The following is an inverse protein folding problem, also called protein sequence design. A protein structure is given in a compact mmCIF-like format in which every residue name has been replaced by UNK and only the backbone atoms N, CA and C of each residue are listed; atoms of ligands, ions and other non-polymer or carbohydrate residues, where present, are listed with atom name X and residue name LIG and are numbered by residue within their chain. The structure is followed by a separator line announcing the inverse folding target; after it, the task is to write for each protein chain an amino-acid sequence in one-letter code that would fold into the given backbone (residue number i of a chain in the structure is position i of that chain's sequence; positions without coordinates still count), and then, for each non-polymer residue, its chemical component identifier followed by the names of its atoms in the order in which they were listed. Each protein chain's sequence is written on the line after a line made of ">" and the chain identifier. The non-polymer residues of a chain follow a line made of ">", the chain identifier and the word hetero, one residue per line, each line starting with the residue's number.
data_IF_780001412838
#
_entry.id   IF_780001412838
#
_cell.length_a   1.000
_cell.length_b   1.000
_cell.length_c   1.000
_cell.angle_alpha   90.00
_cell.angle_beta   90.00
_cell.angle_gamma   90.00
#
_symmetry.space_group_name_H-M   'P 1'
#
loop_
_entity.id
_entity.type
_entity.pdbx_description
1 polymer ?
#
# COMPACT_ATOMS: atom_id res chain seq x y z
N UNK A 1 -2.29 -17.71 9.04
CA UNK A 1 -2.90 -16.30 8.70
C UNK A 1 -1.96 -15.50 8.32
N UNK A 2 -1.99 -14.66 7.79
CA UNK A 2 -0.75 -13.87 7.06
C UNK A 2 -1.42 -12.53 7.17
N UNK A 3 -0.80 -11.60 7.38
CA UNK A 3 -0.66 -10.12 7.76
C UNK A 3 0.22 -9.33 6.73
N UNK A 4 -0.81 -9.00 5.57
CA UNK A 4 -0.08 -7.85 4.37
C UNK A 4 -0.39 -6.15 4.90
N UNK A 5 0.71 -5.91 4.52
CA UNK A 5 0.77 -4.30 4.87
C UNK A 5 1.15 -3.78 3.11
N UNK A 6 0.16 -2.89 2.71
CA UNK A 6 1.00 -2.06 1.51
C UNK A 6 0.89 -0.57 1.94
N UNK A 7 1.89 0.30 1.11
CA UNK A 7 2.46 1.25 1.49
C UNK A 7 2.28 1.83 0.34
N UNK A 8 2.10 2.77 -0.17
CA UNK A 8 2.13 4.02 -1.20
C UNK A 8 2.99 4.82 -0.55
N UNK A 9 4.72 4.79 -0.93
CA UNK A 9 5.73 5.50 -0.44
C UNK A 9 6.20 6.93 -1.28
N UNK A 10 5.47 7.72 -1.47
CA UNK A 10 5.64 9.25 -2.30
C UNK A 10 7.26 8.95 -2.93
N UNK A 11 7.77 8.62 -4.34
CA UNK A 11 9.03 8.47 -4.65
C UNK A 11 9.90 7.65 -3.68
N UNK A 12 9.62 6.92 -3.24
CA UNK A 12 10.66 6.07 -2.62
C UNK A 12 11.95 5.55 -2.95
N UNK A 13 13.29 5.95 -2.31
CA UNK A 13 14.53 5.83 -2.66
C UNK A 13 15.37 5.78 -1.32
N UNK A 14 16.58 5.66 -1.58
CA UNK A 14 17.65 5.93 -0.69
C UNK A 14 17.69 7.19 0.06
N UNK A 15 17.35 8.29 -0.66
CA UNK A 15 17.09 9.82 0.18
C UNK A 15 16.35 9.91 0.91
N UNK A 16 15.27 9.00 1.20
CA UNK A 16 14.07 9.20 2.25
C UNK A 16 15.08 8.90 3.35
N UNK A 17 15.65 7.33 3.25
CA UNK A 17 16.51 6.48 4.01
C UNK A 17 17.76 7.45 4.92
N UNK A 18 18.77 8.31 3.87
CA UNK A 18 19.69 8.55 4.13
C UNK A 18 19.91 9.91 3.76
N UNK A 19 20.95 10.54 4.83
CA UNK A 19 21.28 12.09 4.42
C UNK A 19 22.34 11.82 2.83
N UNK A 20 22.06 11.95 1.65
CA UNK A 20 22.48 12.04 0.30
C UNK A 20 22.31 13.24 0.07
N UNK A 21 23.46 14.24 0.18
CA UNK A 21 23.92 15.51 -0.14
C UNK A 21 24.05 16.56 1.11
N UNK A 22 24.76 17.83 0.85
CA UNK A 22 24.90 18.56 1.99
C UNK A 22 23.82 19.96 1.30
N UNK A 23 22.96 19.52 1.59
CA UNK A 23 21.71 21.36 1.37
C UNK A 23 21.97 21.72 2.29
N UNK A 24 23.03 23.05 2.50
CA UNK A 24 22.48 23.78 3.49
C UNK A 24 21.47 24.75 3.45
N UNK A 25 20.77 24.97 2.89
CA UNK A 25 19.16 25.26 3.17
C UNK A 25 18.18 24.03 3.04
N UNK A 26 17.90 23.65 4.47
CA UNK A 26 17.03 22.89 5.44
C UNK A 26 15.69 22.68 4.88
N UNK A 27 15.11 22.40 4.17
CA UNK A 27 13.59 21.96 4.16
C UNK A 27 13.30 21.76 5.64
N UNK A 28 11.77 22.92 6.45
CA UNK A 28 12.05 22.79 7.60
C UNK A 28 12.78 23.22 8.56
N UNK A 29 14.42 23.95 8.55
CA UNK A 29 14.88 23.96 9.37
C UNK A 29 15.78 22.96 9.83
N UNK A 30 15.48 21.65 9.18
CA UNK A 30 15.95 20.50 9.90
C UNK A 30 17.06 19.90 9.12
N UNK A 31 18.11 19.42 9.19
CA UNK A 31 19.46 18.87 8.42
C UNK A 31 18.71 17.55 7.74
N UNK A 32 19.34 17.43 6.49
CA UNK A 32 19.33 16.38 5.72
C UNK A 32 19.34 15.05 6.58
N UNK A 33 20.38 14.51 7.54
CA UNK A 33 20.46 13.70 8.42
C UNK A 33 19.62 13.46 9.33
N UNK A 34 18.70 14.49 10.17
CA UNK A 34 17.64 14.32 11.49
C UNK A 34 16.32 14.11 10.62
N UNK A 35 15.87 14.34 9.13
CA UNK A 35 14.97 14.24 8.54
C UNK A 35 15.08 12.86 7.84
N UNK A 36 16.22 12.06 7.31
CA UNK A 36 16.42 10.67 7.13
C UNK A 36 15.88 10.01 8.30
N UNK A 37 16.45 10.08 9.68
CA UNK A 37 16.29 9.58 11.01
C UNK A 37 14.91 9.75 11.36
N UNK A 38 13.82 10.93 10.88
CA UNK A 38 12.57 11.01 10.88
C UNK A 38 12.02 10.28 10.36
N UNK A 39 11.69 10.35 9.09
CA UNK A 39 11.81 8.96 8.20
C UNK A 39 11.96 7.57 8.34
N UNK A 40 13.08 6.99 8.67
CA UNK A 40 12.80 5.90 9.15
C UNK A 40 12.54 5.49 10.44
N UNK A 41 12.60 6.45 11.54
CA UNK A 41 11.68 6.52 12.83
C UNK A 41 9.84 6.04 12.19
N UNK A 42 9.29 7.28 11.12
CA UNK A 42 8.06 7.00 10.88
C UNK A 42 8.05 5.46 10.40
N UNK A 43 8.45 5.25 9.31
CA UNK A 43 8.43 3.62 8.64
C UNK A 43 9.00 2.87 10.17
N UNK A 44 9.79 2.82 10.46
CA UNK A 44 9.78 1.68 11.77
C UNK A 44 8.79 1.45 12.87
N UNK A 45 7.97 2.65 13.32
CA UNK A 45 6.66 2.94 13.22
C UNK A 45 5.53 1.75 12.84
N UNK A 46 5.86 2.26 11.91
CA UNK A 46 4.60 1.59 10.98
C UNK A 46 4.66 -0.16 10.66
N UNK A 47 5.68 -0.43 10.86
CA UNK A 47 6.24 -2.17 11.26
C UNK A 47 5.47 -2.75 12.44
N UNK A 48 5.30 -2.34 13.07
CA UNK A 48 5.26 -2.67 15.08
C UNK A 48 3.65 -1.66 15.26
N UNK A 49 2.49 -2.45 14.60
CA UNK A 49 1.14 -2.15 15.26
C UNK A 49 0.65 -2.74 16.47
N UNK A 50 0.29 -2.06 17.13
CA UNK A 50 -0.45 -2.69 18.83
C UNK A 50 -1.33 -4.03 18.16
N UNK A 51 -1.72 -5.17 18.79
CA UNK A 51 -2.29 -5.68 18.20
C UNK A 51 -3.68 -5.82 19.50
N UNK A 52 -4.69 -5.78 19.50
CA UNK A 52 -5.80 -5.34 20.52
C UNK A 52 -5.67 -6.24 22.28
N UNK A 53 -4.79 -7.50 22.44
CA UNK A 53 -3.84 -8.06 23.18
C UNK A 53 -2.62 -7.41 23.54
N UNK A 54 -2.14 -6.06 23.27
CA UNK A 54 -1.14 -5.47 24.11
C UNK A 54 0.44 -5.82 23.49
N UNK A 55 0.17 -6.21 22.71
CA UNK A 55 1.38 -6.84 21.57
C UNK A 55 1.98 -6.67 20.23
N UNK A 56 3.14 -6.02 20.21
CA UNK A 56 3.28 -4.78 18.98
C UNK A 56 3.56 -6.50 18.21
N UNK A 57 3.16 -6.83 16.79
CA UNK A 57 2.85 -7.39 15.84
C UNK A 57 3.60 -6.62 14.63
N UNK A 58 4.38 -7.67 13.85
CA UNK A 58 5.18 -7.07 12.69
C UNK A 58 3.97 -7.98 11.24
N UNK A 59 3.88 -7.10 10.21
CA UNK A 59 3.33 -7.83 9.10
C UNK A 59 3.99 -8.65 8.82
N UNK A 60 3.39 -9.82 8.17
CA UNK A 60 4.10 -11.32 7.52
C UNK A 60 4.75 -10.68 6.00
N UNK A 61 4.22 -9.48 5.22
CA UNK A 61 4.32 -9.46 4.20
C UNK A 61 4.28 -7.78 3.86
N UNK A 62 5.04 -7.38 3.67
CA UNK A 62 5.14 -5.73 3.33
C UNK A 62 5.22 -5.08 2.03
N UNK A 63 4.64 -4.60 1.21
CA UNK A 63 4.62 -4.08 -0.47
C UNK A 63 4.80 -2.49 -0.36
N UNK A 64 5.96 -2.35 -0.85
CA UNK A 64 6.00 -0.48 -1.29
C UNK A 64 6.13 -0.80 -2.70
N UNK A 65 4.92 0.67 -2.94
CA UNK A 65 4.97 1.28 -4.58
C UNK A 65 5.79 2.42 -4.45
N UNK A 66 5.18 2.66 -5.17
CA UNK A 66 6.13 3.85 -5.69
C UNK A 66 8.30 3.98 -5.22
N UNK A 67 8.28 2.90 -5.69
CA UNK A 67 10.25 2.73 -5.68
C UNK A 67 10.84 3.45 -6.80
N UNK A 68 11.30 4.33 -6.46
CA UNK A 68 11.73 5.30 -7.83
C UNK A 68 12.79 4.56 -8.57
N UNK A 69 12.64 4.25 -9.62
CA UNK A 69 13.50 4.04 -10.64
C UNK A 69 14.48 4.99 -11.89
N UNK A 70 15.22 4.56 -12.02
CA UNK A 70 15.72 5.47 -12.94
C UNK A 70 15.10 6.09 -14.70
N UNK A 71 14.62 6.80 -14.18
CA UNK A 71 14.08 7.26 -16.12
C UNK A 71 14.77 6.93 -17.32
N UNK A 72 14.88 5.70 -17.99
CA UNK A 72 15.38 5.55 -18.90
C UNK A 72 14.20 5.83 -20.33
N UNK A 73 14.20 6.88 -21.38
CA UNK A 73 13.55 6.60 -22.10
C UNK A 73 13.40 5.25 -22.93
N UNK A 74 14.43 4.60 -22.78
CA UNK A 74 14.46 3.48 -23.47
C UNK A 74 13.35 1.98 -22.38
N UNK A 75 12.95 2.15 -21.03
CA UNK A 75 12.26 1.30 -20.10
C UNK A 75 11.01 1.51 -20.34
N UNK A 76 10.36 1.24 -21.40
CA UNK A 76 8.71 0.70 -21.78
C UNK A 76 8.78 -0.84 -21.50
N UNK A 77 9.69 -1.42 -20.91
CA UNK A 77 9.99 -2.97 -20.74
C UNK A 77 10.04 -2.94 -19.13
N UNK A 78 8.35 -3.07 -19.05
CA UNK A 78 8.06 -3.90 -17.31
C UNK A 78 9.54 -4.84 -16.96
N UNK A 79 9.26 -5.15 -16.07
CA UNK A 79 10.28 -6.38 -15.25
C UNK A 79 11.57 -6.42 -15.20
N UNK A 80 11.95 -4.76 -15.88
CA UNK A 80 13.52 -4.89 -15.58
C UNK A 80 13.79 -5.11 -13.94
N UNK A 81 14.91 -5.12 -13.59
CA UNK A 81 15.60 -4.88 -12.32
C UNK A 81 15.92 -3.15 -11.75
N UNK A 82 15.24 -3.06 -10.80
CA UNK A 82 15.77 -1.60 -10.11
C UNK A 82 16.92 -1.64 -9.53
N UNK A 83 18.13 -1.63 -10.27
CA UNK A 83 19.42 -1.49 -9.33
C UNK A 83 19.62 0.46 -9.25
N UNK A 84 18.46 0.91 -9.12
CA UNK A 84 19.24 2.60 -8.69
C UNK A 84 19.28 2.79 -7.57
N UNK A 85 18.67 3.80 -7.28
CA UNK A 85 18.61 4.37 -6.20
C UNK A 85 17.82 3.97 -5.46
N UNK A 86 16.37 3.89 -5.80
CA UNK A 86 15.12 2.79 -5.37
C UNK A 86 15.22 1.32 -4.76
N UNK A 87 16.57 0.72 -5.60
CA UNK A 87 16.99 -0.46 -5.27
C UNK A 87 17.71 -0.12 -3.94
N UNK A 88 18.65 0.66 -3.65
CA UNK A 88 19.55 0.73 -2.58
C UNK A 88 18.81 1.19 -1.47
N UNK A 89 17.51 1.74 -1.81
CA UNK A 89 16.00 2.40 -0.83
C UNK A 89 15.63 0.97 -0.39
N UNK A 90 15.52 -0.36 -0.99
CA UNK A 90 14.52 -1.15 -0.85
C UNK A 90 15.86 -2.14 -0.12
N UNK A 91 17.17 -2.12 -0.33
CA UNK A 91 18.14 -3.40 0.60
C UNK A 91 18.11 -2.53 1.51
N UNK A 92 17.88 -1.11 1.92
CA UNK A 92 18.32 -0.21 3.65
C UNK A 92 17.24 -0.73 4.20
N UNK A 93 15.92 -0.48 3.41
CA UNK A 93 14.73 -0.67 3.97
C UNK A 93 14.85 -2.26 4.66
N UNK A 94 15.14 -3.26 4.19
CA UNK A 94 15.00 -4.50 4.80
C UNK A 94 16.20 -4.26 6.02
N UNK A 95 17.46 -4.17 5.94
CA UNK A 95 17.84 -3.99 7.47
C UNK A 95 17.14 -3.01 8.53
N UNK A 96 16.80 -1.85 7.79
CA UNK A 96 15.77 -1.13 8.93
C UNK A 96 14.56 -2.06 9.31
N UNK A 97 13.82 -2.93 8.78
CA UNK A 97 12.58 -4.16 8.82
C UNK A 97 13.28 -5.04 9.71
N UNK A 98 14.44 -5.45 9.75
CA UNK A 98 15.50 -6.56 10.39
C UNK A 98 15.59 -5.83 11.74
N UNK A 99 16.23 -4.64 11.88
CA UNK A 99 16.54 -3.80 12.60
C UNK A 99 15.43 -3.78 13.95
N UNK A 100 14.05 -3.41 13.21
CA UNK A 100 12.98 -2.74 14.16
C UNK A 100 12.37 -4.13 14.65
N UNK A 101 11.96 -5.37 13.64
CA UNK A 101 11.50 -6.40 14.09
C UNK A 101 11.96 -7.63 15.01
N UNK A 102 13.56 -7.24 14.95
CA UNK A 102 15.09 -8.18 15.68
C UNK A 102 14.62 -9.35 15.03
N UNK A 103 14.19 -9.30 13.98
CA UNK A 103 14.02 -10.86 13.01
C UNK A 103 14.79 -10.76 11.64
N UNK A 104 16.13 -11.64 11.28
CA UNK A 104 16.92 -11.62 10.27
C UNK A 104 16.35 -12.41 9.06
N UNK A 105 15.20 -13.37 9.37
CA UNK A 105 14.69 -13.94 8.35
C UNK A 105 14.01 -13.47 7.48
N UNK A 106 13.55 -12.05 7.44
CA UNK A 106 12.93 -11.09 6.56
C UNK A 106 14.19 -10.71 5.63
N UNK A 107 13.02 -11.13 4.19
CA UNK A 107 13.81 -10.86 2.51
C UNK A 107 13.29 -10.20 1.60
N UNK A 108 13.35 -9.80 0.86
CA UNK A 108 13.31 -8.75 0.15
C UNK A 108 13.02 -9.38 -1.36
N UNK A 109 11.88 -9.51 -1.96
CA UNK A 109 11.83 -9.80 -3.58
C UNK A 109 12.07 -8.83 -4.28
N UNK A 110 13.10 -9.05 -4.83
CA UNK A 110 13.78 -7.69 -5.62
C UNK A 110 12.84 -7.04 -6.53
N UNK A 111 13.15 -5.08 -6.38
CA UNK A 111 12.15 -4.53 -6.81
C UNK A 111 12.58 -4.81 -8.49
N UNK A 112 11.10 -4.54 -9.46
CA UNK A 112 11.03 -5.08 -10.83
C UNK A 112 10.44 -3.59 -11.06
N UNK A 113 10.84 -3.06 -12.29
CA UNK A 113 9.87 -2.03 -12.92
C UNK A 113 8.65 -2.14 -13.53
N UNK A 114 7.52 -1.40 -12.81
CA UNK A 114 6.25 -1.61 -13.10
C UNK A 114 5.72 -0.12 -14.08
N UNK A 115 6.40 0.57 -14.29
CA UNK A 115 6.25 2.11 -15.12
C UNK A 115 7.43 2.37 -15.41
N UNK A 116 7.89 3.76 -16.32
CA UNK A 116 8.43 4.43 -16.67
C UNK A 116 9.53 4.88 -15.47
N UNK A 117 8.70 4.96 -14.20
CA UNK A 117 9.80 5.68 -13.21
C UNK A 117 9.25 4.78 -11.86
N UNK A 118 8.60 3.92 -11.87
CA UNK A 118 8.34 3.10 -10.75
C UNK A 118 8.63 1.57 -10.70
N UNK A 119 8.59 1.27 -9.54
CA UNK A 119 8.62 -0.33 -9.21
C UNK A 119 8.32 -0.46 -7.83
N UNK A 120 8.18 -1.92 -7.44
CA UNK A 120 7.57 -2.41 -6.33
C UNK A 120 8.53 -3.07 -5.56
N UNK A 121 8.67 -2.76 -4.58
CA UNK A 121 9.23 -3.76 -3.36
C UNK A 121 8.70 -4.56 -2.50
N UNK A 122 8.64 -5.74 -2.19
CA UNK A 122 8.00 -6.90 -1.43
C UNK A 122 8.79 -7.53 -0.88
N UNK A 123 8.31 -6.80 0.85
CA UNK A 123 9.35 -7.30 1.92
C UNK A 123 8.37 -8.90 2.63
N UNK A 124 9.16 -10.09 3.13
CA UNK A 124 8.27 -11.03 3.56
C UNK A 124 9.08 -11.85 5.19
N UNK A 125 8.40 -12.53 5.69
CA UNK A 125 9.18 -13.38 6.75
C UNK A 125 9.65 -14.27 6.38
N UNK A 126 10.66 -14.85 5.93
CA UNK A 126 10.64 -16.30 5.73
C UNK A 126 10.66 -17.25 6.82
N UNK A 127 10.80 -17.31 7.91
CA UNK A 127 10.34 -18.02 8.85
C UNK A 127 9.04 -18.79 8.58
N UNK A 128 7.99 -18.15 8.00
CA UNK A 128 6.77 -18.57 7.44
C UNK A 128 5.92 -18.77 6.16
N UNK A 129 7.10 -18.02 5.30
CA UNK A 129 6.51 -17.47 4.22
C UNK A 129 8.36 -18.45 2.91
N UNK A 130 7.54 -18.83 1.60
CA UNK A 130 8.81 -19.23 0.90
C UNK A 130 7.92 -18.79 -0.68
N UNK A 131 9.13 -17.41 -1.31
CA UNK A 131 8.50 -17.31 -2.46
C UNK A 131 8.70 -18.35 -3.16
N UNK A 132 7.84 -17.57 -4.46
CA UNK A 132 8.20 -18.84 -5.61
C UNK A 132 8.38 -18.37 -6.79
N UNK A 133 7.80 -17.29 -6.96
CA UNK A 133 8.14 -16.26 -8.31
C UNK A 133 6.67 -15.44 -8.41
N UNK A 134 5.72 -15.63 -9.68
CA UNK A 134 5.85 -16.79 -10.24
C UNK A 134 6.97 -16.79 -11.70
N UNK A 135 7.73 -16.00 -11.78
CA UNK A 135 8.56 -15.85 -12.94
C UNK A 135 10.11 -16.53 -12.47
N UNK A 136 10.84 -16.75 -13.62
CA UNK A 136 12.08 -16.96 -12.65
C UNK A 136 13.29 -15.96 -13.41
N UNK A 137 14.26 -15.40 -12.75
CA UNK A 137 15.57 -14.37 -12.78
C UNK A 137 16.20 -14.86 -14.10
N UNK A 138 16.11 -14.41 -14.78
CA UNK A 138 17.42 -15.11 -16.00
C UNK A 138 18.78 -14.08 -15.64
N UNK A 139 19.08 -13.29 -14.90
CA UNK A 139 20.22 -12.85 -14.46
C UNK A 139 20.28 -11.56 -15.32
N UNK A 140 21.27 -10.64 -15.06
CA UNK A 140 21.74 -9.49 -15.34
C UNK A 140 20.36 -8.70 -15.07
N UNK A 141 20.33 -7.63 -15.90
CA UNK A 141 18.99 -6.66 -15.55
C UNK A 141 17.48 -7.48 -15.97
N UNK A 142 17.12 -8.32 -16.42
CA UNK A 142 16.30 -9.22 -16.85
C UNK A 142 15.43 -8.77 -18.28
N UNK A 143 14.34 -8.74 -18.68
CA UNK A 143 13.24 -8.95 -17.39
C UNK A 143 12.93 -10.68 -17.28
N UNK A 144 11.95 -10.75 -15.98
CA UNK A 144 11.66 -12.11 -15.62
C UNK A 144 11.01 -12.77 -16.35
N UNK A 145 11.32 -14.19 -16.80
CA UNK A 145 10.79 -15.00 -17.78
C UNK A 145 10.05 -15.77 -17.41
N UNK A 146 9.02 -16.34 -18.06
CA UNK A 146 8.61 -17.70 -17.93
C UNK A 146 9.14 -18.88 -18.06
N UNK A 147 9.19 -19.76 -16.71
CA UNK A 147 9.99 -20.74 -16.36
C UNK A 147 9.59 -21.80 -17.69
N UNK A 148 8.53 -21.80 -18.11
CA UNK A 148 8.01 -23.10 -19.15
C UNK A 148 8.40 -23.04 -20.73
N UNK A 149 8.81 -21.22 -20.73
CA UNK A 149 9.34 -21.10 -22.50
C UNK A 149 10.07 -21.92 -22.76
N UNK A 150 9.93 -22.20 -24.04
CA UNK A 150 11.22 -23.12 -24.96
C UNK A 150 11.65 -22.35 -25.89
N UNK A 151 12.93 -22.75 -26.01
CA UNK A 151 14.47 -23.48 -25.25
C UNK A 151 13.64 -23.17 -24.47
N UNK A 152 14.22 -23.85 -23.19
CA UNK A 152 14.29 -23.38 -21.29
C UNK A 152 15.13 -21.61 -21.28
N UNK A 153 14.58 -20.83 -20.31
CA UNK A 153 15.45 -19.92 -20.26
C UNK A 153 16.85 -20.29 -19.40
N UNK A 154 17.65 -19.21 -19.49
CA UNK A 154 18.90 -18.87 -19.11
C UNK A 154 17.98 -18.98 -17.29
N UNK A 155 18.77 -19.45 -16.24
CA UNK A 155 18.47 -18.64 -14.97
C UNK A 155 19.87 -19.06 -14.07
N UNK A 156 19.81 -17.33 -13.06
CA UNK A 156 21.01 -16.86 -12.15
C UNK A 156 20.55 -16.40 -11.15
N UNK A 157 20.88 -16.52 -10.17
CA UNK A 157 20.49 -15.28 -9.14
C UNK A 157 20.70 -14.08 -9.00
N UNK A 158 20.39 -13.13 -8.52
CA UNK A 158 20.09 -12.00 -8.52
C UNK A 158 21.64 -11.27 -8.60
N UNK A 159 21.95 -10.19 -9.21
CA UNK A 159 23.31 -9.43 -9.04
C UNK A 159 23.53 -8.53 -8.06
N UNK A 160 24.44 -7.92 -7.67
CA UNK A 160 25.08 -6.96 -7.55
C UNK A 160 24.25 -7.10 -5.64
N UNK A 161 23.53 -5.40 -5.46
CA UNK A 161 23.01 -5.30 -4.19
C UNK A 161 21.92 -6.09 -3.58
N UNK A 162 21.14 -7.02 -4.82
CA UNK A 162 20.29 -7.90 -4.46
C UNK A 162 21.08 -9.28 -4.31
N UNK A 163 22.38 -9.86 -4.11
CA UNK A 163 22.95 -10.60 -4.17
C UNK A 163 22.70 -11.12 -2.60
N UNK A 164 22.21 -12.38 -2.26
CA UNK A 164 22.28 -12.55 -1.07
C UNK A 164 20.27 -12.32 0.13
N UNK A 165 19.81 -11.33 -0.59
CA UNK A 165 18.43 -10.61 -0.66
C UNK A 165 17.17 -11.86 -0.41
N UNK A 166 17.08 -12.47 -0.73
CA UNK A 166 16.66 -13.49 -1.10
C UNK A 166 17.48 -15.11 -0.42
N UNK A 167 16.34 -15.96 0.19
CA UNK A 167 17.20 -17.05 0.60
C UNK A 167 17.88 -18.21 -0.53
N UNK A 168 19.03 -18.57 -0.13
CA UNK A 168 19.44 -20.20 -1.07
C UNK A 168 18.51 -21.37 -0.42
N UNK A 169 17.15 -21.06 -0.86
CA UNK A 169 16.59 -22.45 -0.25
C UNK A 169 15.70 -23.44 -1.49
N UNK A 170 15.17 -24.39 -1.45
CA UNK A 170 14.05 -25.00 -2.38
C UNK A 170 13.10 -24.47 -2.39
N UNK A 171 12.61 -23.80 -3.31
CA UNK A 171 10.77 -23.44 -3.83
C UNK A 171 10.02 -25.33 -3.08
N UNK A 172 9.41 -25.13 -2.17
CA UNK A 172 8.47 -26.46 -1.83
C UNK A 172 7.91 -26.72 -2.83
N UNK A 173 7.52 -28.20 -2.68
CA UNK A 173 6.78 -28.83 -3.62
C UNK A 173 4.91 -28.02 -3.72
N UNK A 174 4.45 -28.05 -4.49
CA UNK A 174 3.10 -27.74 -4.77
C UNK A 174 3.10 -26.08 -5.48
N UNK A 175 4.22 -25.61 -5.01
CA UNK A 175 4.35 -24.22 -5.41
C UNK A 175 4.85 -23.76 -6.79
N UNK A 176 4.26 -22.55 -7.60
CA UNK A 176 4.83 -22.12 -8.64
C UNK A 176 6.76 -22.40 -8.75
N UNK A 177 7.32 -22.66 -9.72
CA UNK A 177 8.72 -22.93 -9.67
C UNK A 177 9.29 -23.76 -8.50
N UNK A 178 8.97 -24.95 -8.13
CA UNK A 178 8.55 -26.24 -6.87
C UNK A 178 9.77 -26.92 -7.71
N UNK A 179 11.11 -26.52 -6.45
CA UNK A 179 12.48 -27.60 -6.71
C UNK A 179 13.24 -26.31 -7.13
N UNK A 180 13.23 -25.53 -7.60
CA UNK A 180 13.88 -24.26 -8.01
C UNK A 180 14.75 -23.51 -6.74
N UNK A 181 15.23 -23.03 -6.65
CA UNK A 181 15.92 -21.58 -5.49
C UNK A 181 15.21 -20.49 -5.40
N UNK A 182 15.09 -20.29 -4.57
CA UNK A 182 13.67 -19.50 -4.01
C UNK A 182 14.86 -17.88 -4.71
N UNK A 183 15.80 -17.41 -4.65
CA UNK A 183 17.46 -16.71 -4.94
C UNK A 183 17.13 -16.67 -6.60
N UNK A 184 16.26 -17.38 -7.71
CA UNK A 184 16.67 -17.31 -8.96
C UNK A 184 15.18 -17.19 -9.26
N UNK A 185 13.84 -17.42 -8.34
CA UNK A 185 12.91 -16.67 -8.55
C UNK A 185 12.79 -15.29 -9.05
N UNK A 186 11.48 -15.03 -9.56
CA UNK A 186 10.93 -13.50 -9.63
C UNK A 186 9.89 -13.34 -9.74
N UNK A 187 9.26 -11.94 -9.93
CA UNK A 187 8.43 -11.59 -9.56
C UNK A 187 7.68 -11.85 -11.56
N UNK A 188 6.59 -11.44 -11.56
CA UNK A 188 5.52 -11.34 -12.96
C UNK A 188 4.85 -9.81 -13.35
N UNK A 189 5.62 -9.51 -14.05
CA UNK A 189 5.06 -7.65 -14.76
C UNK A 189 4.81 -8.47 -16.16
N UNK A 190 4.61 -9.42 -16.32
CA UNK A 190 3.91 -9.82 -17.63
C UNK A 190 2.42 -10.87 -17.54
N UNK A 191 1.04 -9.79 -17.54
CA UNK A 191 -0.31 -10.59 -17.70
C UNK A 191 -0.84 -10.77 -18.93
N UNK A 192 -2.00 -11.75 -19.19
CA UNK A 192 -2.35 -12.12 -20.11
C UNK A 192 -3.89 -11.94 -20.16
N UNK A 193 -4.62 -11.64 -21.28
CA UNK A 193 -5.76 -11.29 -21.33
C UNK A 193 -6.97 -12.63 -20.57
N UNK A 194 -7.31 -12.85 -19.86
CA UNK A 194 -8.37 -14.11 -19.25
C UNK A 194 -9.07 -14.09 -20.27
N UNK A 195 -9.89 -16.14 -20.38
CA UNK A 195 -10.92 -16.61 -21.03
C UNK A 195 -12.01 -15.66 -20.87
N UNK A 196 -12.20 -15.55 -22.25
CA UNK A 196 -13.71 -15.01 -22.80
C UNK A 196 -13.89 -13.68 -22.87
N UNK A 197 -12.99 -13.18 -23.16
CA UNK A 197 -12.41 -11.45 -23.53
C UNK A 197 -12.04 -11.67 -24.94
N UNK A 198 -11.90 -10.64 -25.77
CA UNK A 198 -11.42 -10.42 -26.95
C UNK A 198 -9.87 -10.87 -26.89
N UNK A 199 -9.39 -11.26 -27.51
CA UNK A 199 -7.59 -12.21 -28.03
C UNK A 199 -7.16 -12.70 -26.36
N UNK A 200 -8.37 -13.57 -25.91
CA UNK A 200 -7.76 -14.46 -24.66
C UNK A 200 -6.75 -15.06 -24.79
N UNK A 201 -5.69 -14.88 -23.73
CA UNK A 201 -4.38 -15.43 -24.00
C UNK A 201 -3.18 -15.00 -24.70
N UNK A 202 -3.64 -13.34 -25.50
CA UNK A 202 -2.22 -12.86 -25.47
C UNK A 202 -1.67 -12.18 -24.35
N UNK A 203 -0.60 -11.37 -24.12
CA UNK A 203 -0.06 -10.27 -23.77
C UNK A 203 -0.85 -8.94 -23.38
N UNK A 204 -1.22 -8.50 -22.04
CA UNK A 204 -2.10 -7.64 -21.92
C UNK A 204 -0.83 -5.91 -22.35
N UNK A 205 -1.12 -5.18 -23.09
CA UNK A 205 -0.61 -4.19 -23.09
C UNK A 205 -1.21 -3.11 -22.35
N UNK A 206 -0.16 -2.63 -21.21
CA UNK A 206 -0.62 -1.76 -20.21
C UNK A 206 -0.11 0.12 -20.72
N UNK A 207 0.36 -0.13 -22.03
CA UNK A 207 0.64 1.29 -22.81
C UNK A 207 1.34 2.10 -21.49
N UNK A 208 0.79 3.22 -21.31
CA UNK A 208 1.58 4.02 -20.57
C UNK A 208 0.82 4.22 -18.64
N UNK A 209 0.50 2.97 -18.66
CA UNK A 209 -0.05 2.66 -17.30
C UNK A 209 0.96 1.94 -16.79
N UNK A 210 1.35 1.82 -15.32
CA UNK A 210 2.07 0.79 -14.74
C UNK A 210 1.65 -0.67 -14.55
N UNK A 211 1.91 -1.63 -15.08
CA UNK A 211 1.81 -2.93 -14.95
C UNK A 211 1.10 -3.41 -13.68
N UNK A 212 0.53 -3.98 -13.10
CA UNK A 212 0.91 -4.85 -11.94
C UNK A 212 2.10 -5.53 -11.40
N UNK A 213 2.35 -5.89 -10.20
CA UNK A 213 3.60 -6.86 -10.22
C UNK A 213 3.02 -7.57 -8.76
N UNK A 214 3.23 -8.97 -9.12
CA UNK A 214 2.69 -10.07 -9.29
C UNK A 214 4.02 -10.85 -8.59
N UNK A 215 3.51 -11.21 -7.19
CA UNK A 215 4.49 -12.51 -6.55
C UNK A 215 3.89 -13.43 -5.85
N UNK A 216 4.48 -14.70 -5.59
CA UNK A 216 3.83 -15.91 -5.64
C UNK A 216 4.59 -16.42 -4.24
N UNK A 217 3.61 -16.90 -3.14
CA UNK A 217 4.49 -17.39 -1.24
C UNK A 217 3.39 -18.37 -1.71
N UNK A 218 4.33 -19.64 -0.27
CA UNK A 218 3.71 -20.47 0.03
C UNK A 218 3.74 -20.15 1.80
N UNK A 219 2.74 -20.20 2.08
CA UNK A 219 2.85 -19.90 3.94
C UNK A 219 3.02 -21.53 4.40
N UNK A 220 3.90 -21.32 4.97
CA UNK A 220 4.62 -22.47 5.88
C UNK A 220 4.22 -22.83 6.98
N UNK A 221 3.56 -24.34 7.72
CA UNK A 221 3.42 -24.43 9.07
C UNK A 221 4.57 -24.33 9.90
N UNK A 222 4.54 -24.36 10.78
CA UNK A 222 5.96 -24.94 11.75
C UNK A 222 7.23 -26.24 11.94
N UNK A 223 6.00 -26.69 10.65
CA UNK A 223 7.67 -27.83 10.08
C UNK A 223 7.81 -27.56 8.67
N UNK A 224 7.48 -26.56 8.26
CA UNK A 224 7.81 -26.05 6.76
C UNK A 224 7.33 -26.53 5.47
N UNK A 225 5.99 -26.98 6.01
CA UNK A 225 5.14 -27.80 4.85
C UNK A 225 4.17 -25.85 4.41
N UNK A 226 3.83 -26.39 2.85
CA UNK A 226 3.06 -25.12 2.27
C UNK A 226 1.40 -25.92 2.86
N UNK A 227 0.59 -24.66 3.40
CA UNK A 227 -0.44 -25.07 4.08
C UNK A 227 -1.64 -24.32 3.05
N UNK A 228 -0.55 -22.91 2.37
CA UNK A 228 -1.75 -22.06 1.20
C UNK A 228 -0.75 -21.65 0.22
N UNK A 229 -1.42 -21.45 -0.70
CA UNK A 229 -0.54 -20.48 -1.54
C UNK A 229 -1.21 -18.94 -1.73
N UNK A 230 -0.27 -17.58 -1.84
CA UNK A 230 -1.06 -16.46 -1.27
C UNK A 230 -0.30 -15.86 -2.33
N UNK A 231 -1.03 -15.62 -3.86
CA UNK A 231 -0.45 -14.62 -5.26
C UNK A 231 -0.98 -13.51 -4.70
N UNK A 232 -0.02 -12.47 -4.60
CA UNK A 232 -0.43 -11.52 -4.37
C UNK A 232 0.06 -10.29 -5.55
N UNK A 233 -0.67 -9.29 -6.18
CA UNK A 233 -0.87 -8.12 -7.07
C UNK A 233 -0.90 -6.93 -6.71
N UNK A 234 0.80 -6.41 -6.61
CA UNK A 234 0.20 -5.36 -6.38
C UNK A 234 0.07 -4.05 -7.28
N UNK A 235 -0.66 -3.14 -7.20
CA UNK A 235 -0.72 -2.15 -8.08
C UNK A 235 -0.51 -0.58 -7.67
N UNK A 236 -0.28 -0.09 -8.62
CA UNK A 236 0.18 1.47 -8.64
C UNK A 236 -0.96 1.75 -10.06
N UNK A 237 -2.42 2.62 -9.86
CA UNK A 237 -3.20 2.99 -10.51
C UNK A 237 -2.82 4.55 -11.09
N UNK A 238 -3.64 4.92 -12.60
CA UNK A 238 -3.10 6.14 -13.28
C UNK A 238 -3.41 7.30 -12.41
N UNK A 239 -3.20 8.17 -12.41
CA UNK A 239 -3.92 9.40 -11.45
C UNK A 239 -4.96 10.09 -12.17
N UNK A 240 -5.50 10.01 -13.47
CA UNK A 240 -6.15 10.24 -13.67
C UNK A 240 -7.67 9.60 -13.64
N UNK A 241 -8.55 10.05 -13.04
CA UNK A 241 -10.04 9.43 -12.53
C UNK A 241 -10.42 8.28 -13.50
N UNK A 242 -10.68 9.10 -14.81
CA UNK A 242 -11.14 7.96 -16.26
C UNK A 242 -10.20 6.11 -16.43
N UNK A 243 -9.18 6.76 -16.18
CA UNK A 243 -8.37 5.70 -16.41
C UNK A 243 -8.45 4.79 -15.54
N UNK A 244 -8.05 5.36 -14.62
CA UNK A 244 -8.01 4.37 -13.40
C UNK A 244 -9.32 3.49 -13.14
N UNK A 245 -10.29 4.05 -13.77
CA UNK A 245 -11.79 2.87 -13.70
C UNK A 245 -11.61 2.13 -14.93
N UNK A 246 -10.65 2.45 -15.85
CA UNK A 246 -10.40 1.66 -16.95
C UNK A 246 -9.25 0.84 -16.62
N UNK A 247 -8.61 1.00 -15.71
CA UNK A 247 -7.64 0.11 -15.23
C UNK A 247 -7.86 -0.87 -14.22
N UNK A 248 -8.81 -0.52 -13.28
CA UNK A 248 -10.03 -1.49 -12.52
C UNK A 248 -10.10 -2.79 -13.59
N UNK A 249 -11.03 -1.65 -14.20
CA UNK A 249 -11.74 -2.74 -15.38
C UNK A 249 -10.50 -3.93 -16.41
N UNK A 250 -9.37 -3.14 -16.33
CA UNK A 250 -8.39 -4.13 -17.11
C UNK A 250 -7.87 -5.51 -15.87
N UNK A 251 -7.89 -4.43 -14.89
CA UNK A 251 -7.35 -5.69 -13.91
C UNK A 251 -8.37 -6.97 -13.55
N UNK A 252 -9.68 -6.64 -13.77
CA UNK A 252 -10.32 -7.77 -13.51
C UNK A 252 -10.50 -9.02 -15.09
N UNK A 253 -10.02 -8.39 -16.32
CA UNK A 253 -9.61 -8.94 -17.21
C UNK A 253 -8.27 -9.69 -17.54
N UNK A 254 -7.74 -9.77 -16.42
CA UNK A 254 -6.04 -10.67 -16.12
C UNK A 254 -6.33 -11.81 -16.21
N UNK A 255 -5.96 -12.70 -16.55
CA UNK A 255 -6.38 -14.16 -16.35
C UNK A 255 -5.41 -14.84 -15.40
N UNK A 256 -4.65 -14.24 -14.96
CA UNK A 256 -3.91 -14.48 -13.58
C UNK A 256 -5.09 -13.83 -11.77
N UNK A 257 -5.81 -12.99 -12.49
CA UNK A 257 -6.75 -11.97 -11.25
C UNK A 257 -8.10 -12.99 -11.50
N UNK A 258 -8.32 -13.24 -12.81
CA UNK A 258 -9.91 -13.49 -12.73
C UNK A 258 -10.11 -14.98 -12.64
N UNK A 259 -8.78 -15.92 -12.89
CA UNK A 259 -9.04 -17.25 -12.60
C UNK A 259 -9.73 -17.84 -11.01
N UNK A 260 -10.28 -18.50 -10.97
CA UNK A 260 -10.59 -19.07 -9.46
C UNK A 260 -9.42 -19.41 -8.88
N UNK A 261 -9.43 -19.00 -7.29
CA UNK A 261 -8.14 -19.62 -6.33
C UNK A 261 -8.62 -21.01 -6.52
N UNK A 262 -7.38 -21.63 -6.48
CA UNK A 262 -7.54 -23.11 -6.25
C UNK A 262 -8.04 -23.70 -4.68
N UNK A 263 -8.12 -25.08 -4.24
CA UNK A 263 -8.75 -24.89 -3.08
C UNK A 263 -7.69 -24.38 -1.57
N UNK A 264 -6.67 -24.60 -1.66
CA UNK A 264 -6.09 -23.54 -1.04
C UNK A 264 -5.11 -22.74 -1.34
N UNK A 265 -5.84 -21.93 -2.39
CA UNK A 265 -4.80 -20.50 -2.58
C UNK A 265 -5.79 -19.42 -2.11
N UNK A 266 -4.92 -17.96 -1.91
CA UNK A 266 -5.41 -17.15 -1.72
C UNK A 266 -4.78 -15.83 -3.01
N UNK A 267 -6.13 -15.27 -3.41
CA UNK A 267 -5.42 -14.15 -4.13
C UNK A 267 -5.38 -12.66 -3.79
N UNK A 268 -4.69 -11.98 -3.74
CA UNK A 268 -4.75 -10.34 -3.25
C UNK A 268 -4.50 -9.27 -4.27
N UNK A 269 -5.38 -8.65 -4.47
CA UNK A 269 -5.04 -7.45 -5.33
C UNK A 269 -5.09 -6.11 -4.43
N UNK A 270 -3.74 -5.31 -4.37
CA UNK A 270 -3.81 -4.30 -3.65
C UNK A 270 -2.51 -3.11 -3.65
N UNK A 271 -2.93 -1.92 -3.49
CA UNK A 271 -1.96 -0.93 -3.53
C UNK A 271 -3.17 0.47 -3.62
N UNK A 272 -2.61 1.13 -4.26
CA UNK A 272 -2.90 2.60 -4.98
C UNK A 272 -3.45 2.36 -6.07
N UNK A 273 -5.47 2.51 -6.15
CA UNK A 273 -5.69 2.53 -6.88
C UNK A 273 -5.54 3.95 -7.75
N UNK A 274 -5.24 4.66 -7.38
CA UNK A 274 -5.52 6.51 -8.05
C UNK A 274 -7.04 6.33 -8.08
N UNK A 275 -7.83 5.59 -7.23
CA UNK A 275 -9.37 5.69 -7.65
C UNK A 275 -9.70 5.61 -5.75
N UNK A 276 -10.59 7.16 -6.23
CA UNK A 276 -11.58 7.58 -4.47
C UNK A 276 -12.16 6.08 -4.26
N UNK A 277 -11.89 5.79 -2.96
CA UNK A 277 -12.84 4.57 -2.67
C UNK A 277 -15.05 4.88 -2.58
N UNK A 278 -15.15 6.10 -2.68
CA UNK A 278 -16.39 6.64 -2.63
C UNK A 278 -16.79 7.43 -4.11
N UNK A 279 -17.52 7.35 -4.29
CA UNK A 279 -17.97 8.70 -5.57
C UNK A 279 -19.34 9.22 -5.11
N UNK A 280 -19.69 10.19 -5.59
CA UNK A 280 -20.51 11.23 -5.04
C UNK A 280 -22.18 10.89 -6.07
N UNK A 281 -23.25 10.72 -5.34
CA UNK A 281 -24.23 10.74 -6.39
C UNK A 281 -25.24 11.51 -5.72
N UNK A 282 -25.25 12.85 -7.07
CA UNK A 282 -26.15 13.80 -6.77
C UNK A 282 -27.62 13.35 -7.41
N UNK A 283 -28.67 13.24 -6.99
CA UNK A 283 -29.71 13.24 -7.25
C UNK A 283 -30.40 14.50 -7.05
N UNK A 284 -31.30 15.11 -7.48
CA UNK A 284 -32.50 16.16 -7.22
C UNK A 284 -33.28 16.16 -5.84
N UNK A 285 -32.99 15.50 -4.97
CA UNK A 285 -33.52 15.47 -3.73
C UNK A 285 -32.41 15.10 -2.83
N UNK A 286 -31.24 14.72 -3.07
CA UNK A 286 -30.07 14.08 -1.92
C UNK A 286 -28.61 14.02 -2.35
N UNK A 287 -27.72 14.26 -1.58
CA UNK A 287 -26.13 13.88 -1.91
C UNK A 287 -26.57 12.53 -1.42
N UNK A 288 -25.83 11.70 -1.85
CA UNK A 288 -25.22 10.09 -1.27
C UNK A 288 -23.65 9.94 -1.56
N UNK A 289 -22.87 9.56 -0.47
CA UNK A 289 -21.74 8.85 -0.54
C UNK A 289 -22.24 7.17 -1.20
N UNK A 290 -21.47 6.59 -2.03
CA UNK A 290 -21.82 5.33 -2.52
C UNK A 290 -20.18 5.02 -2.56
N UNK A 291 -20.70 3.32 -2.38
CA UNK A 291 -18.70 2.48 -2.89
C UNK A 291 -18.79 2.96 -4.57
N UNK A 292 -17.37 3.19 -4.74
CA UNK A 292 -17.03 3.98 -6.42
C UNK A 292 -17.49 2.02 -7.13
N UNK A 293 -18.25 2.88 -8.43
CA UNK A 293 -18.99 1.59 -8.84
C UNK A 293 -17.81 0.74 -9.36
N UNK A 294 -16.52 1.39 -10.03
CA UNK A 294 -15.79 0.32 -10.53
C UNK A 294 -15.19 -0.85 -9.91
N UNK A 295 -15.23 -1.22 -8.63
CA UNK A 295 -14.80 -2.00 -7.70
C UNK A 295 -15.99 -3.20 -7.99
N UNK A 296 -16.87 -3.07 -8.92
CA UNK A 296 -17.74 -4.07 -8.97
C UNK A 296 -17.21 -5.80 -10.04
N UNK A 297 -16.01 -4.55 -10.80
CA UNK A 297 -15.47 -5.71 -11.51
C UNK A 297 -14.84 -6.46 -10.80
N UNK A 298 -13.98 -5.95 -9.80
CA UNK A 298 -13.15 -7.35 -9.20
C UNK A 298 -13.88 -8.42 -8.13
N UNK A 299 -15.19 -7.53 -7.30
CA UNK A 299 -16.15 -8.20 -6.33
C UNK A 299 -16.91 -8.98 -7.11
N UNK A 300 -17.27 -8.85 -8.71
CA UNK A 300 -17.94 -9.52 -9.05
C UNK A 300 -17.16 -10.81 -9.59
N UNK A 301 -15.81 -11.09 -9.03
CA UNK A 301 -14.93 -12.24 -9.28
C UNK A 301 -15.19 -13.01 -8.12
N UNK A 302 -15.58 -12.47 -7.22
CA UNK A 302 -15.62 -13.10 -5.61
C UNK A 302 -14.34 -12.42 -4.91
N UNK A 303 -13.57 -10.97 -5.08
CA UNK A 303 -12.83 -10.32 -4.44
C UNK A 303 -13.58 -10.22 -2.95
N UNK A 304 -13.15 -9.83 -2.09
CA UNK A 304 -13.83 -8.98 -0.82
C UNK A 304 -13.19 -8.07 -0.77
N UNK A 305 -13.38 -6.81 -0.31
CA UNK A 305 -12.55 -4.94 0.04
C UNK A 305 -12.44 -5.44 1.40
N UNK A 306 -11.02 -4.55 1.76
CA UNK A 306 -10.82 -4.62 3.52
C UNK A 306 -11.52 -2.94 3.55
N UNK A 307 -11.57 -2.42 2.94
CA UNK A 307 -12.04 -0.70 3.13
C UNK A 307 -13.42 -0.76 2.11
N UNK A 308 -14.78 -1.18 2.64
CA UNK A 308 -16.00 -1.29 1.98
C UNK A 308 -16.82 0.47 2.79
N UNK A 309 -17.17 0.64 1.95
CA UNK A 309 -18.66 1.59 2.06
C UNK A 309 -19.91 1.13 2.21
N UNK A 310 -20.17 0.19 3.16
CA UNK A 310 -21.47 -1.02 3.29
C UNK A 310 -23.28 -0.34 3.01
N UNK A 311 -23.06 0.58 3.36
CA UNK A 311 -24.28 1.35 2.67
C UNK A 311 -23.71 3.01 2.23
N UNK A 312 -24.72 3.31 1.38
CA UNK A 312 -24.89 4.64 0.79
C UNK A 312 -25.09 5.90 2.47
N UNK A 313 -24.04 6.39 2.47
CA UNK A 313 -24.22 7.46 3.35
C UNK A 313 -24.81 8.75 3.07
N UNK A 314 -26.35 8.93 3.88
CA UNK A 314 -26.85 10.18 2.99
C UNK A 314 -25.56 11.65 3.94
N UNK A 315 -25.03 12.33 2.75
CA UNK A 315 -24.56 13.51 2.80
C UNK A 315 -25.27 15.11 2.71
N UNK A 316 -24.83 15.97 3.43
CA UNK A 316 -25.70 17.01 3.18
C UNK A 316 -24.37 18.04 2.88
N UNK A 317 -24.24 18.74 1.99
CA UNK A 317 -23.09 19.64 1.46
C UNK A 317 -23.35 20.85 2.37
N UNK A 318 -24.55 21.00 3.02
CA UNK A 318 -24.39 21.79 4.40
C UNK A 318 -25.00 22.00 5.83
N UNK A 319 -24.45 20.13 6.21
CA UNK A 319 -24.47 19.81 7.40
C UNK A 319 -23.51 18.98 7.09
N UNK A 320 -21.92 19.74 7.10
CA UNK A 320 -20.63 18.91 7.46
C UNK A 320 -20.39 17.78 8.32
N UNK A 321 -21.25 17.82 9.43
CA UNK A 321 -21.38 16.53 10.06
C UNK A 321 -21.63 15.00 9.49
N UNK A 322 -21.89 15.25 8.17
CA UNK A 322 -22.13 13.39 8.06
C UNK A 322 -20.89 13.13 6.78
N UNK A 323 -19.99 14.36 6.07
CA UNK A 323 -19.39 13.75 5.15
C UNK A 323 -17.70 13.19 5.94
N UNK A 324 -17.16 14.81 6.53
CA UNK A 324 -15.90 14.49 6.92
C UNK A 324 -15.41 13.74 8.22
N UNK A 325 -16.57 13.36 8.90
CA UNK A 325 -16.37 12.14 10.54
C UNK A 325 -16.80 11.01 9.70
N UNK A 326 -17.50 10.56 8.48
CA UNK A 326 -17.28 9.38 7.81
C UNK A 326 -16.33 8.65 7.49
N UNK A 327 -15.59 9.94 6.25
CA UNK A 327 -15.22 9.27 5.27
C UNK A 327 -13.23 9.44 5.99
N UNK A 328 -13.08 9.65 6.95
CA UNK A 328 -12.19 9.36 7.56
C UNK A 328 -11.69 8.72 8.14
N UNK A 329 -12.48 7.68 8.31
CA UNK A 329 -12.57 6.10 8.82
C UNK A 329 -11.74 5.31 7.90
N UNK A 330 -12.06 5.62 6.29
CA UNK A 330 -11.57 4.90 5.45
C UNK A 330 -9.97 5.45 4.69
N UNK A 331 -10.01 7.02 5.37
CA UNK A 331 -8.96 8.00 4.24
C UNK A 331 -7.43 7.02 4.80
N UNK A 332 -7.26 6.89 3.48
CA UNK A 332 -5.52 6.44 2.79
C UNK A 332 -4.58 7.71 2.40
N UNK A 333 -5.18 8.61 1.95
CA UNK A 333 -4.17 9.55 1.21
C UNK A 333 -4.55 11.18 2.34
N UNK A 334 -3.51 12.10 2.16
CA UNK A 334 -3.46 12.89 2.91
C UNK A 334 -2.86 14.24 1.84
N UNK A 335 -3.84 15.55 2.34
CA UNK A 335 -3.70 16.69 1.92
C UNK A 335 -1.97 16.84 1.71
N UNK A 336 -1.97 18.35 1.55
CA UNK A 336 -0.73 18.76 1.06
C UNK A 336 -0.22 19.15 2.54
N UNK A 337 1.13 19.85 2.51
CA UNK A 337 1.26 20.83 3.68
C UNK A 337 1.15 22.06 4.09
N UNK A 338 0.52 22.80 2.75
CA UNK A 338 -0.19 23.79 2.47
C UNK A 338 -1.24 24.11 2.71
N UNK A 339 -2.15 22.79 2.51
CA UNK A 339 -3.38 22.95 2.59
C UNK A 339 -4.19 21.75 4.00
N UNK A 340 -3.14 21.42 4.45
CA UNK A 340 -3.52 20.38 6.00
C UNK A 340 -3.64 21.23 6.98
N UNK A 341 -4.31 21.30 7.98
CA UNK A 341 -5.15 21.72 9.28
C UNK A 341 -5.35 20.83 10.03
N UNK A 342 -4.85 21.15 11.40
CA UNK A 342 -5.16 20.18 12.52
C UNK A 342 -6.81 20.57 13.08
N UNK A 343 -7.04 21.25 12.48
CA UNK A 343 -8.35 21.75 13.25
C UNK A 343 -9.01 22.47 12.14
N UNK A 344 -10.41 22.67 12.30
CA UNK A 344 -11.41 23.24 11.30
C UNK A 344 -10.84 24.92 10.98
N UNK A 345 -11.02 24.98 9.96
CA UNK A 345 -11.00 26.51 9.51
C UNK A 345 -11.79 27.05 8.56
N UNK A 346 -12.81 27.90 8.84
CA UNK A 346 -14.08 28.95 8.41
C UNK A 346 -15.28 28.28 8.94
N UNK A 347 -16.25 27.95 7.93
CA UNK A 347 -17.76 26.87 7.84
C UNK A 347 -18.53 25.71 8.15
N UNK A 348 -17.60 24.75 7.04
CA UNK A 348 -17.31 23.45 7.05
C UNK A 348 -16.84 22.36 8.47
N UNK A 349 -17.58 21.95 9.40
CA UNK A 349 -17.12 21.15 10.26
C UNK A 349 -16.01 19.95 10.27
N UNK A 350 -14.93 19.80 10.26
CA UNK A 350 -14.16 18.57 10.54
C UNK A 350 -13.96 17.62 11.55
N UNK A 351 -13.82 16.65 11.65
CA UNK A 351 -13.97 15.32 12.61
C UNK A 351 -12.86 14.34 12.54
N UNK A 352 -12.92 13.71 13.35
CA UNK A 352 -12.31 12.89 13.96
C UNK A 352 -12.87 11.45 12.86
N UNK A 353 -11.83 10.82 12.51
CA UNK A 353 -10.32 10.83 12.93
C UNK A 353 -9.64 11.45 11.61
N UNK A 354 -10.56 11.99 10.53
CA UNK A 354 -9.86 12.54 9.41
C UNK A 354 -9.03 14.37 9.42
N UNK A 355 -10.02 15.48 10.56
CA UNK A 355 -9.71 16.31 10.65
C UNK A 355 -9.09 17.08 9.00
N UNK A 356 -8.69 18.25 9.09
CA UNK A 356 -8.17 18.66 7.78
C UNK A 356 -7.10 18.58 7.13
N UNK A 357 -7.03 17.25 7.44
CA UNK A 357 -5.68 16.61 6.61
C UNK A 357 -5.90 15.58 6.19
N UNK A 358 -6.84 15.03 5.58
CA UNK A 358 -7.52 14.11 4.70
C UNK A 358 -7.86 14.25 3.46
N UNK A 359 -7.54 14.41 2.27
CA UNK A 359 -8.40 14.70 1.21
C UNK A 359 -6.98 15.03 0.09
N UNK A 360 -7.99 15.68 -1.24
CA UNK A 360 -6.84 16.02 -2.03
C UNK A 360 -6.72 17.67 -2.15
N UNK A 361 -6.41 18.20 -2.47
CA UNK A 361 -5.90 19.72 -2.08
C UNK A 361 -7.08 20.57 -2.92
N UNK A 362 -8.21 20.36 -3.36
CA UNK A 362 -9.81 20.78 -4.40
C UNK A 362 -10.70 20.80 -3.14
N UNK A 363 -11.28 21.98 -2.98
CA UNK A 363 -12.49 21.88 -2.11
C UNK A 363 -13.87 21.29 -2.41
N UNK A 364 -13.64 20.86 -3.93
CA UNK A 364 -15.08 20.52 -4.58
C UNK A 364 -15.13 18.74 -4.69
N UNK A 365 -14.16 18.06 -4.31
CA UNK A 365 -14.15 17.13 -4.57
C UNK A 365 -13.00 15.94 -3.18
N UNK A 366 -13.03 15.48 -2.72
CA UNK A 366 -12.61 14.91 -1.34
C UNK A 366 -11.79 14.20 -1.93
N UNK A 367 -10.71 13.62 -2.29
CA UNK A 367 -10.14 12.13 -2.63
C UNK A 367 -9.32 11.72 -1.42
N UNK A 368 -9.83 10.63 -0.77
CA UNK A 368 -9.61 10.52 0.72
C UNK A 368 -9.02 9.35 0.88
N UNK A 369 -9.38 8.15 -0.26
CA UNK A 369 -8.93 6.41 0.14
C UNK A 369 -9.11 6.17 -0.88
N UNK A 370 -7.47 6.08 -1.56
CA UNK A 370 -7.22 5.36 -2.95
C UNK A 370 -6.54 4.41 -2.71
N UNK A 371 -6.04 3.49 -1.39
CA UNK A 371 -5.55 2.31 -0.93
C UNK A 371 -7.00 1.69 -0.74
N UNK A 372 -6.79 0.01 -1.58
CA UNK A 372 -7.44 -0.82 -0.42
C UNK A 372 -6.59 -2.25 -0.90
N UNK A 373 -7.02 -3.15 -0.48
CA UNK A 373 -6.46 -4.71 -0.19
C UNK A 373 -8.17 -5.39 -0.74
N UNK A 374 -8.10 -6.29 -1.61
CA UNK A 374 -8.99 -6.88 -2.10
C UNK A 374 -8.74 -8.36 -2.49
N UNK A 375 -9.24 -9.47 -1.52
CA UNK A 375 -9.30 -11.01 -1.10
C UNK A 375 -9.86 -11.61 -1.94
N UNK A 376 -9.32 -12.76 -2.27
CA UNK A 376 -10.32 -13.92 -2.83
C UNK A 376 -9.82 -15.49 -2.72
N UNK A 377 -10.59 -16.04 -1.69
CA UNK A 377 -10.44 -17.14 -1.12
C UNK A 377 -10.66 -18.17 -2.22
N UNK A 378 -9.51 -19.16 -2.45
CA UNK A 378 -9.93 -20.35 -2.44
C UNK A 378 -11.11 -21.13 -1.57
N UNK A 379 -11.72 -22.49 -1.43
CA UNK A 379 -12.77 -23.02 -0.46
C UNK A 379 -12.18 -23.50 0.93
N UNK A 380 -10.79 -23.30 0.74
CA UNK A 380 -10.20 -24.15 1.93
C UNK A 380 -9.04 -23.16 2.67
N UNK A 381 -8.92 -22.21 1.84
CA UNK A 381 -7.49 -21.22 2.16
C UNK A 381 -7.83 -20.45 3.27
N UNK A 382 -8.83 -20.60 4.13
CA UNK A 382 -9.14 -19.98 5.54
C UNK A 382 -9.59 -18.37 5.64
N UNK A 383 -10.44 -18.22 4.85
CA UNK A 383 -11.18 -17.09 4.95
C UNK A 383 -12.14 -16.50 5.55
N UNK A 384 -12.68 -15.11 6.03
CA UNK A 384 -13.03 -14.51 5.12
C UNK A 384 -11.39 -13.61 6.02
N UNK A 385 -11.18 -12.75 4.83
CA UNK A 385 -10.31 -11.54 5.32
C UNK A 385 -10.68 -10.60 7.01
N UNK A 386 -9.81 -10.66 8.24
CA UNK A 386 -9.74 -9.78 8.94
C UNK A 386 -8.84 -8.62 9.61
N UNK A 387 -8.87 -8.35 10.80
CA UNK A 387 -7.43 -7.30 11.37
C UNK A 387 -7.30 -6.43 10.43
N UNK A 388 -8.42 -5.34 9.58
CA UNK A 388 -7.78 -4.75 8.85
C UNK A 388 -7.76 -3.21 9.65
N UNK A 389 -6.87 -2.54 8.95
CA UNK A 389 -6.56 -0.69 9.56
C UNK A 389 -5.85 -0.26 8.73
N UNK A 390 -6.52 0.77 8.37
CA UNK A 390 -5.22 2.06 7.63
C UNK A 390 -4.38 2.52 9.20
N UNK A 391 -3.20 2.45 8.75
CA UNK A 391 -2.37 3.25 9.80
C UNK A 391 -2.35 4.90 9.61
N UNK A 392 -3.01 5.24 10.54
CA UNK A 392 -3.10 6.88 10.52
C UNK A 392 -1.89 7.66 11.90
N UNK A 393 -0.82 8.05 11.11
CA UNK A 393 0.00 8.75 12.01
C UNK A 393 -0.28 10.43 12.58
N UNK A 394 -1.94 10.60 12.19
CA UNK A 394 -1.89 11.79 12.69
C UNK A 394 -2.80 12.17 13.98
N UNK A 395 -3.61 10.67 14.12
CA UNK A 395 -4.94 10.36 15.31
C UNK A 395 -4.51 8.75 15.88
N UNK A 396 -4.63 8.93 17.18
CA UNK A 396 -4.69 8.04 17.84
C UNK A 396 -5.49 6.75 17.37
N UNK A 397 -5.49 5.25 17.29
CA UNK A 397 -5.94 4.22 17.07
C UNK A 397 -6.42 3.09 18.12
N UNK A 398 -7.41 2.31 17.95
CA UNK A 398 -8.81 2.18 17.06
C UNK A 398 -9.10 3.93 16.95
N UNK A 399 -9.97 3.86 15.62
CA UNK A 399 -10.90 5.37 15.56
C UNK A 399 -12.06 5.11 16.19
N UNK A 400 -12.31 4.65 17.33
CA UNK A 400 -13.32 4.53 18.30
C UNK A 400 -13.26 5.45 19.54
N UNK A 401 -11.85 6.01 19.99
CA UNK A 401 -11.83 6.89 21.11
C UNK A 401 -12.34 7.64 21.73
N UNK A 402 -12.80 8.48 20.50
CA UNK A 402 -13.37 9.91 20.67
C UNK A 402 -15.04 10.05 20.56
N UNK A 403 -15.69 9.37 20.20
CA UNK A 403 -17.15 9.02 19.79
C UNK A 403 -17.25 7.83 19.02
N UNK A 404 -18.68 7.39 19.72
CA UNK A 404 -19.14 6.83 18.47
C UNK A 404 -18.77 7.25 16.89
N UNK A 405 -18.19 6.13 15.53
CA UNK A 405 -18.35 6.41 14.76
C UNK A 405 -19.84 6.89 13.99
N UNK A 406 -20.15 7.64 13.42
CA UNK A 406 -21.40 8.29 12.10
C UNK A 406 -21.42 6.87 11.60
N UNK A 407 -22.52 6.46 11.24
CA UNK A 407 -22.96 5.63 10.25
C UNK A 407 -22.52 4.33 10.38
N UNK A 408 -22.05 3.97 11.39
CA UNK A 408 -21.24 2.41 11.80
C UNK A 408 -20.06 2.26 10.93
N UNK A 409 -19.38 3.33 10.68
CA UNK A 409 -18.02 3.03 9.83
C UNK A 409 -17.51 1.75 10.34
N UNK A 410 -16.55 1.04 9.86
CA UNK A 410 -15.48 -0.03 10.44
C UNK A 410 -14.67 0.79 11.41
N UNK A 411 -13.97 0.39 12.42
CA UNK A 411 -12.99 0.74 13.50
C UNK A 411 -11.83 -0.25 12.66
N UNK A 412 -10.51 1.04 13.07
CA UNK A 412 -9.26 0.08 12.90
C UNK A 412 -9.28 -1.08 13.80
N UNK A 413 -8.61 -2.34 13.26
CA UNK A 413 -8.04 -2.98 14.44
C UNK A 413 -7.39 -2.88 15.39
N UNK A 414 -5.80 -2.60 14.85
CA UNK A 414 -5.17 -2.09 15.08
C UNK A 414 -4.73 -0.55 16.15
N UNK A 415 -4.02 -0.62 17.39
CA UNK A 415 -3.94 -0.04 18.10
C UNK A 415 -2.73 1.13 17.91
N UNK A 416 -2.61 2.53 17.16
CA UNK A 416 -1.74 3.34 16.73
C UNK A 416 -1.55 4.38 17.51
N UNK A 417 -0.20 4.88 17.99
CA UNK A 417 -0.44 6.32 18.35
C UNK A 417 -0.01 7.14 17.64
N UNK A 418 -0.37 8.96 18.15
CA UNK A 418 -0.49 9.81 17.08
C UNK A 418 1.71 9.94 17.41
N UNK A 419 2.14 9.66 15.98
CA UNK A 419 3.25 10.24 15.89
C UNK A 419 3.14 11.64 15.84
N UNK A 420 2.88 12.77 16.06
CA UNK A 420 3.35 14.31 16.45
C UNK A 420 4.02 14.24 17.81
N UNK A 421 4.77 15.48 17.72
CA UNK A 421 5.51 15.20 19.03
C UNK A 421 4.93 16.38 19.92
N UNK A 422 4.21 17.52 19.16
CA UNK A 422 3.85 18.49 19.80
C UNK A 422 2.70 17.97 20.70
N UNK A 423 2.25 18.07 22.25
CA UNK A 423 1.46 17.28 22.92
C UNK A 423 -0.35 17.85 22.76
N UNK A 424 -0.26 18.93 22.15
CA UNK A 424 -1.25 19.65 21.84
C UNK A 424 -2.17 19.05 20.52
N UNK A 425 -1.67 17.99 19.90
CA UNK A 425 -2.10 16.93 18.94
C UNK A 425 -2.59 15.70 19.56
N UNK A 426 -1.63 15.47 21.12
CA UNK A 426 -1.24 14.04 21.44
C UNK A 426 -3.08 13.69 21.76
N UNK A 427 -4.08 14.80 22.02
CA UNK A 427 -5.55 14.15 22.50
C UNK A 427 -6.77 14.62 20.97
N UNK A 428 -7.12 13.70 20.54
CA UNK A 428 -8.08 13.92 19.32
C UNK A 428 -9.23 14.64 19.91
N UNK A 429 -9.49 15.58 19.49
CA UNK A 429 -10.70 16.89 20.38
C UNK A 429 -11.99 16.15 19.86
N UNK A 430 -13.08 16.45 20.16
CA UNK A 430 -14.55 15.32 20.06
C UNK A 430 -15.19 16.02 18.93
N UNK A 431 -14.52 17.74 19.29
CA UNK A 431 -15.62 18.79 17.79
C UNK A 431 -14.95 19.98 17.89
N UNK A 432 -14.13 20.05 16.91
CA UNK A 432 -14.15 21.74 16.89
C UNK A 432 -15.01 22.48 16.49
N UNK A 433 -15.32 23.41 17.21
CA UNK A 433 -16.90 24.17 16.54
C UNK A 433 -16.29 25.83 17.11
N UNK A 434 -14.73 26.29 17.35
CA UNK A 434 -14.70 27.18 17.83
C UNK A 434 -13.08 27.92 16.88
N UNK A 435 -13.24 29.10 16.23
CA UNK A 435 -12.32 29.64 14.97
C UNK A 435 -11.16 30.55 16.49
N UNK A 436 -11.46 31.15 17.66
CA UNK A 436 -11.00 31.75 18.53
C UNK A 436 -9.35 30.79 19.07
N UNK A 437 -8.94 29.99 18.34
CA UNK A 437 -7.69 29.81 18.44
C UNK A 437 -6.38 30.48 17.57
N UNK A 438 -5.42 30.72 17.38
CA UNK A 438 -4.58 31.67 17.17
C UNK A 438 -3.85 30.57 15.72
N UNK A 439 -4.72 30.36 14.77
CA UNK A 439 -5.04 29.98 13.63
C UNK A 439 -3.32 29.45 13.05
N UNK A 440 -2.85 31.05 12.87
CA UNK A 440 -1.36 31.09 11.80
C UNK A 440 -0.45 30.43 12.77
N UNK A 441 -0.14 30.54 14.43
CA UNK A 441 0.65 29.68 15.02
C UNK A 441 0.85 28.31 15.38
N UNK A 442 -0.77 27.77 15.54
CA UNK A 442 -0.55 26.37 15.05
C UNK A 442 -1.07 26.21 14.03
N UNK A 443 -1.09 26.71 12.88
CA UNK A 443 -0.68 25.81 11.79
C UNK A 443 0.61 26.23 11.50
N UNK A 444 1.32 26.86 12.00
CA UNK A 444 3.04 27.02 11.53
C UNK A 444 3.38 25.98 12.22
N UNK A 445 3.20 25.33 13.60
CA UNK A 445 3.74 24.52 14.52
C UNK A 445 3.41 23.24 13.52
N UNK A 446 1.95 22.57 13.46
CA UNK A 446 1.57 21.79 12.53
C UNK A 446 2.72 21.21 11.26
N UNK A 447 3.27 22.67 10.84
CA UNK A 447 3.76 22.03 9.53
C UNK A 447 5.07 21.87 9.76
N UNK A 448 5.40 21.87 10.83
CA UNK A 448 6.84 22.03 11.40
C UNK A 448 7.17 20.41 11.17
N UNK A 449 8.86 20.28 10.87
CA UNK A 449 8.97 18.44 10.98
C UNK A 449 8.68 17.55 12.39
N UNK A 450 8.61 17.96 13.33
CA UNK A 450 8.63 16.59 14.28
C UNK A 450 7.12 16.49 14.12
N UNK A 451 6.16 16.95 13.36
CA UNK A 451 4.63 16.97 13.87
C UNK A 451 3.97 16.46 12.38
N UNK A 452 3.14 17.73 11.46
CA UNK A 452 2.95 16.67 10.20
C UNK A 452 4.14 16.76 9.31
N UNK A 453 4.84 17.70 9.14
CA UNK A 453 6.00 17.62 8.28
C UNK A 453 6.44 16.61 7.90
N UNK A 454 6.95 16.07 9.04
CA UNK A 454 7.89 14.78 8.51
C UNK A 454 6.31 13.54 8.10
N UNK A 455 5.42 13.24 8.49
CA UNK A 455 4.34 12.25 7.98
C UNK A 455 3.92 12.55 6.29
N UNK A 456 4.10 13.70 6.31
CA UNK A 456 3.72 13.97 4.81
C UNK A 456 4.73 13.89 3.89
N UNK A 457 6.39 14.38 4.87
CA UNK A 457 7.68 14.36 3.32
C UNK A 457 7.84 12.63 3.53
N UNK A 458 7.17 11.93 4.75
CA UNK A 458 7.23 10.24 4.14
C UNK A 458 6.57 9.80 3.51
N UNK A 459 5.26 9.98 3.11
CA UNK A 459 4.21 9.82 2.19
C UNK A 459 2.68 10.48 2.37
N UNK A 460 2.41 11.06 1.50
CA UNK A 460 1.43 11.26 1.18
C UNK A 460 -0.08 10.56 1.41
N UNK A 461 0.22 8.95 1.50
CA UNK A 461 -0.84 8.00 1.44
C UNK A 461 -0.32 7.41 2.90
N UNK A 462 -1.37 6.41 3.66
CA UNK A 462 -1.20 5.76 4.97
C UNK A 462 -1.27 4.34 4.42
N UNK A 463 0.08 4.08 5.44
CA UNK A 463 0.04 2.21 5.22
C UNK A 463 -1.61 1.18 5.53
N UNK A 464 -1.64 0.30 4.70
CA UNK A 464 -2.75 -0.28 5.02
C UNK A 464 -2.96 -1.81 5.61
N UNK A 465 -2.93 -2.38 6.53
CA UNK A 465 -3.19 -3.74 6.96
C UNK A 465 -4.42 -4.53 7.09
N UNK A 466 -4.24 -5.79 6.61
CA UNK A 466 -4.96 -6.85 6.57
C UNK A 466 -4.74 -8.32 7.37
N UNK A 467 -5.35 -9.11 7.86
CA UNK A 467 -4.97 -10.49 7.96
C UNK A 467 -6.29 -11.20 6.67
N UNK A 468 -4.97 -12.16 6.12
CA UNK A 468 -5.31 -12.95 4.76
C UNK A 468 -5.41 -14.36 5.41
#
# INVERSE_FOLDING_TARGET
>A
MTRVMVWNIDQFDITKLQAIGFNDDPIYGVKPFEMSLGHQSYISSNLMPIHPGGIAIAPDILVILEVSTLHQPQNNIPGLLDDGLGGQGATDLLDIIRGATGNNHWMLVPPLQTGVSDSVAVYYDSTHLAFAGPRIWPGAQGPAVDPNQIPAPATAAYPGMFAGVLPNRQVPATLPNAGAQEDICAANTTFHVAPGYPNAGNVVNFGNNRTPYQVSFGELDGTGTVIRQIDLFAVHGPANKGRARTFIQQLSQLAEVAVAPTANQVKVVLGDFNLNLTENIQNAAQHQLQQEASYVNLTGLGYQMALTVPAPVPYDPTDPQTFSGYTGYFATHMRTLAQATYWYVSNTADFYPGYGIIGSGSSSVRDYSYDNILVRFGMTAGGPMGEVSVMNGIVPQPFAQVNPPPHNAPAGFYTWPVQMADQRYANPPDRIIDQTRNEASDQAILRQWNNYGRIISTSDHMALIATI
#
